data_IF_810364380433
#
_entry.id   IF_810364380433
#
_cell.length_a   1.000
_cell.length_b   1.000
_cell.length_c   1.000
_cell.angle_alpha   90.00
_cell.angle_beta   90.00
_cell.angle_gamma   90.00
#
_symmetry.space_group_name_H-M   'P 1'
#
loop_
_entity.id
_entity.type
_entity.pdbx_description
1 polymer ?
#
# COMPACT_ATOMS: atom_id res chain seq x y z
N UNK A 1 -6.69 14.37 -11.36
CA UNK A 1 -5.56 15.00 -10.41
C UNK A 1 -5.67 16.47 -10.25
N UNK A 2 -5.55 17.42 -8.89
CA UNK A 2 -5.11 18.44 -8.34
C UNK A 2 -3.78 18.68 -9.08
N UNK A 3 -3.70 20.51 -9.40
CA UNK A 3 -2.08 20.48 -9.16
C UNK A 3 -1.53 20.14 -8.37
N UNK A 4 0.01 19.95 -9.13
CA UNK A 4 1.06 19.47 -7.46
C UNK A 4 0.43 18.00 -6.55
N UNK A 5 -0.63 16.87 -6.89
CA UNK A 5 -1.13 16.18 -6.63
C UNK A 5 -0.64 15.16 -6.95
N UNK A 6 0.09 13.88 -5.71
CA UNK A 6 0.48 12.87 -5.75
C UNK A 6 -0.08 11.56 -6.79
N UNK A 7 -0.18 11.45 -7.49
CA UNK A 7 -0.26 9.92 -8.05
C UNK A 7 0.13 8.21 -7.55
N UNK A 8 -0.05 7.52 -7.15
CA UNK A 8 0.33 5.84 -6.71
C UNK A 8 -0.25 5.37 -6.85
N UNK A 9 0.72 4.55 -8.09
CA UNK A 9 0.47 2.89 -8.64
C UNK A 9 0.25 1.92 -8.89
N UNK A 10 0.09 0.86 -9.06
CA UNK A 10 0.58 -0.34 -9.43
C UNK A 10 1.19 -0.40 -10.50
N UNK A 11 2.98 -0.71 -10.55
CA UNK A 11 4.00 -0.49 -11.45
C UNK A 11 3.40 -1.87 -12.13
N UNK A 12 3.26 -3.05 -11.58
CA UNK A 12 2.79 -4.15 -12.58
C UNK A 12 1.91 -4.52 -13.29
N UNK A 13 0.67 -3.50 -13.51
CA UNK A 13 -0.03 -3.60 -14.11
C UNK A 13 -0.88 -1.51 -15.00
N UNK A 14 0.28 -0.64 -14.82
CA UNK A 14 -0.37 0.56 -15.08
C UNK A 14 0.87 0.82 -15.67
N UNK A 15 0.97 0.90 -16.74
CA UNK A 15 2.28 1.07 -17.92
C UNK A 15 2.10 2.58 -18.51
N UNK A 16 1.20 3.43 -18.44
CA UNK A 16 1.30 5.02 -18.51
C UNK A 16 0.16 5.47 -17.63
N UNK A 17 0.95 6.88 -17.31
CA UNK A 17 -0.17 7.71 -16.53
C UNK A 17 0.67 9.27 -16.75
N UNK A 18 -0.90 10.00 -17.17
CA UNK A 18 -0.61 11.65 -17.73
C UNK A 18 -0.58 12.36 -16.96
N UNK A 19 0.54 12.09 -15.87
CA UNK A 19 0.43 13.12 -14.42
C UNK A 19 2.23 13.38 -14.58
N UNK A 20 2.40 14.07 -13.75
CA UNK A 20 4.07 14.73 -13.63
C UNK A 20 4.50 14.11 -12.35
N UNK A 21 3.67 14.26 -10.91
CA UNK A 21 4.07 13.95 -9.69
C UNK A 21 3.57 12.15 -10.09
N UNK A 22 4.37 11.48 -10.30
CA UNK A 22 4.18 9.79 -9.55
C UNK A 22 5.07 8.85 -9.51
N UNK A 23 4.19 7.97 -8.13
CA UNK A 23 5.36 7.10 -7.34
C UNK A 23 4.58 5.70 -7.91
N UNK A 24 5.82 4.68 -8.37
CA UNK A 24 5.47 3.77 -8.86
C UNK A 24 5.98 2.41 -8.11
N UNK A 25 4.71 1.71 -7.59
CA UNK A 25 5.46 0.57 -6.49
C UNK A 25 4.38 -0.94 -7.21
N UNK A 26 5.00 -1.80 -7.03
CA UNK A 26 5.29 -3.23 -7.52
C UNK A 26 4.03 -4.33 -6.51
N UNK A 27 2.41 -3.08 -6.09
CA UNK A 27 2.21 -3.52 -5.35
C UNK A 27 1.34 -4.99 -5.24
N UNK A 28 1.07 -5.96 -6.60
CA UNK A 28 1.12 -7.23 -6.67
C UNK A 28 1.81 -7.87 -6.58
N UNK A 29 3.16 -7.39 -6.77
CA UNK A 29 4.62 -8.63 -6.06
C UNK A 29 4.48 -8.61 -4.97
N UNK A 30 4.64 -7.47 -4.25
CA UNK A 30 4.68 -6.95 -2.62
C UNK A 30 3.90 -8.08 -1.90
N UNK A 31 2.20 -7.81 -2.08
CA UNK A 31 1.33 -8.98 -1.97
C UNK A 31 1.29 -10.02 -2.42
N UNK A 32 1.77 -10.63 -3.34
CA UNK A 32 2.30 -12.34 -3.71
C UNK A 32 3.53 -12.28 -2.91
N UNK A 33 4.58 -11.62 -2.01
CA UNK A 33 5.81 -12.09 -1.16
C UNK A 33 4.99 -12.54 0.02
N UNK A 34 3.74 -11.91 0.64
CA UNK A 34 3.74 -12.05 1.57
C UNK A 34 2.55 -13.30 1.99
N UNK A 35 2.13 -14.35 0.72
CA UNK A 35 1.41 -15.39 0.77
C UNK A 35 -0.13 -15.05 0.50
N UNK A 36 -0.42 -13.70 1.09
CA UNK A 36 -1.82 -13.31 0.73
C UNK A 36 -1.84 -11.83 -0.34
N UNK A 37 -1.95 -12.75 -1.74
CA UNK A 37 -2.40 -11.69 -2.84
C UNK A 37 -3.54 -10.76 -2.47
N UNK A 38 -4.44 -10.99 -1.70
CA UNK A 38 -5.65 -10.31 -1.38
C UNK A 38 -4.78 -9.05 -0.16
N UNK A 39 -3.69 -8.93 -0.05
CA UNK A 39 -3.21 -7.62 0.77
C UNK A 39 -2.79 -6.55 -0.15
N UNK A 40 -2.86 -7.07 -1.33
CA UNK A 40 -2.78 -5.84 -2.36
C UNK A 40 -2.66 -4.16 -1.60
N UNK A 41 -4.32 -4.10 -1.23
CA UNK A 41 -4.56 -3.01 -0.85
C UNK A 41 -4.22 -2.76 0.46
N UNK A 42 -3.20 -3.61 1.43
CA UNK A 42 -2.52 -2.96 2.64
C UNK A 42 -1.36 -2.90 1.79
N UNK A 43 -0.27 -3.14 0.71
CA UNK A 43 0.77 -2.62 0.16
C UNK A 43 0.09 -1.41 -0.50
N UNK A 44 -0.52 -0.90 -1.46
CA UNK A 44 -0.83 0.59 -1.63
C UNK A 44 -1.40 1.54 -0.26
N UNK A 45 -2.02 0.58 1.13
CA UNK A 45 -2.54 2.40 2.07
C UNK A 45 -0.37 2.10 2.97
N UNK A 46 0.43 1.29 2.81
CA UNK A 46 1.69 1.59 3.41
C UNK A 46 2.28 2.70 2.40
N UNK A 47 2.09 2.43 0.81
CA UNK A 47 2.53 3.91 0.25
C UNK A 47 2.21 4.76 0.77
N UNK A 48 0.81 4.77 0.86
CA UNK A 48 0.00 5.94 0.93
C UNK A 48 0.62 6.92 2.69
N UNK A 49 0.88 5.78 3.23
CA UNK A 49 0.81 6.33 4.80
C UNK A 49 2.65 6.62 5.05
N UNK A 50 3.56 5.98 3.74
CA UNK A 50 4.94 6.91 3.67
C UNK A 50 4.76 7.59 3.04
N UNK A 51 4.16 7.92 1.92
CA UNK A 51 4.16 9.44 0.86
C UNK A 51 3.36 10.46 1.34
N UNK A 52 2.08 10.21 2.22
CA UNK A 52 1.46 11.02 2.52
C UNK A 52 1.18 10.73 4.34
N UNK A 53 1.94 11.49 5.12
CA UNK A 53 2.24 11.00 6.30
C UNK A 53 1.23 11.68 7.34
N UNK A 54 -0.31 11.78 6.83
CA UNK A 54 -1.32 12.27 6.98
C UNK A 54 -1.73 11.62 8.80
N UNK A 55 -1.29 10.07 8.91
CA UNK A 55 -1.65 9.23 9.64
C UNK A 55 -0.77 8.70 9.92
N UNK A 56 -0.50 7.97 11.68
CA UNK A 56 0.86 7.51 11.87
C UNK A 56 1.11 6.36 11.33
N UNK A 57 1.79 5.52 10.93
CA UNK A 57 1.83 4.16 10.66
C UNK A 57 1.71 3.01 11.70
N UNK A 58 1.75 3.69 12.38
CA UNK A 58 1.71 2.80 14.43
C UNK A 58 0.10 2.39 14.82
N UNK A 59 -0.33 3.71 14.09
CA UNK A 59 -1.77 3.80 14.72
C UNK A 59 -2.38 2.60 13.31
N UNK A 60 -1.94 2.54 12.17
CA UNK A 60 -2.75 2.19 11.12
C UNK A 60 -2.39 0.83 11.37
N UNK A 61 -2.19 0.20 11.66
CA UNK A 61 -0.79 -1.01 12.28
C UNK A 61 -1.82 -1.98 13.10
N UNK A 62 -1.86 -1.08 14.63
CA UNK A 62 -3.10 -0.79 15.47
C UNK A 62 -4.20 -1.41 15.14
N UNK A 63 -4.86 -0.85 14.39
CA UNK A 63 -5.94 -0.89 13.48
C UNK A 63 -6.31 -2.18 13.01
N UNK A 64 -5.42 -2.60 12.11
CA UNK A 64 -5.23 -3.49 11.54
C UNK A 64 -5.32 -5.15 12.48
N UNK A 65 -4.57 -4.88 13.31
CA UNK A 65 -4.47 -5.94 14.19
C UNK A 65 -5.96 -5.73 14.67
N UNK A 66 -6.86 -5.11 15.07
CA UNK A 66 -8.40 -5.17 15.32
C UNK A 66 -9.32 -5.54 14.06
N UNK A 67 -9.26 -5.25 13.15
CA UNK A 67 -10.65 -4.91 12.02
C UNK A 67 -10.07 -6.29 11.40
N UNK A 68 -9.21 -6.86 11.05
CA UNK A 68 -8.60 -8.21 10.48
C UNK A 68 -8.33 -9.26 11.07
N UNK A 69 -8.85 -10.48 10.63
CA UNK A 69 -8.81 -11.90 11.38
C UNK A 69 -7.81 -12.08 11.33
N UNK A 70 -7.61 -13.39 13.00
CA UNK A 70 -6.18 -12.87 13.36
C UNK A 70 -5.00 -13.85 12.41
N UNK A 71 -5.75 -14.74 11.54
CA UNK A 71 -4.81 -15.45 10.86
C UNK A 71 -4.54 -14.90 9.50
N UNK A 72 -5.40 -13.74 9.19
CA UNK A 72 -4.86 -12.92 8.18
C UNK A 72 -3.86 -11.42 8.65
N UNK A 73 -3.43 -10.54 10.10
CA UNK A 73 -3.18 -9.87 10.35
C UNK A 73 -1.60 -10.10 10.07
N UNK A 74 -0.57 -10.49 10.20
CA UNK A 74 0.44 -10.65 9.90
C UNK A 74 0.89 -10.43 8.16
N UNK A 75 0.31 -11.13 7.71
CA UNK A 75 0.50 -11.09 5.70
C UNK A 75 0.29 -9.45 5.43
N UNK A 76 -0.69 -9.33 6.45
CA UNK A 76 -1.31 -7.37 5.69
C UNK A 76 -0.18 -6.97 6.27
N UNK A 77 0.51 -6.67 7.78
CA UNK A 77 1.03 -6.06 8.17
C UNK A 77 2.62 -6.10 7.49
N UNK A 78 3.11 -7.35 6.79
CA UNK A 78 3.98 -7.63 6.15
C UNK A 78 3.84 -6.58 4.59
N UNK A 79 2.98 -6.86 4.30
CA UNK A 79 2.45 -5.97 2.57
C UNK A 79 2.16 -4.91 2.81
N UNK A 80 1.99 -4.20 4.23
CA UNK A 80 1.91 -2.47 4.53
C UNK A 80 3.01 -2.16 4.99
N UNK A 81 4.16 -3.02 5.72
CA UNK A 81 5.56 -2.29 5.62
C UNK A 81 6.39 -2.40 4.98
N UNK A 82 6.46 -3.51 3.85
CA UNK A 82 6.98 -3.67 2.34
C UNK A 82 7.22 -2.28 1.48
N UNK A 83 5.75 -1.72 1.33
CA UNK A 83 5.60 -0.83 0.48
C UNK A 83 5.93 0.92 0.89
#
# INVERSE_FOLDING_TARGET
MKEGGLVIVDSSLVRWVPWDKVARLPFQQIATNTGERRAINMAALGAVASLCPIVSSASLVKVMAKRLPASKVEANRLAFNEA
#
